data_IF_871625820482
#
_entry.id   IF_871625820482
#
_cell.length_a   1.000
_cell.length_b   1.000
_cell.length_c   1.000
_cell.angle_alpha   90.00
_cell.angle_beta   90.00
_cell.angle_gamma   90.00
#
_symmetry.space_group_name_H-M   'P 1'
#
loop_
_entity.id
_entity.type
_entity.pdbx_description
1 polymer ?
#
# COMPACT_ATOMS: atom_id res chain seq x y z
N UNK A 1 -53.41 53.00 -5.55
CA UNK A 1 -52.06 54.14 -4.93
C UNK A 1 -51.50 53.11 -4.03
N UNK A 2 -50.28 51.86 -4.30
CA UNK A 2 -50.12 50.66 -3.43
C UNK A 2 -49.23 51.07 -2.31
N UNK A 3 -49.61 50.73 -1.26
CA UNK A 3 -48.15 50.44 0.07
C UNK A 3 -48.10 49.03 -0.23
N UNK A 4 -46.74 48.81 -0.36
CA UNK A 4 -45.98 47.43 -0.62
C UNK A 4 -45.27 47.28 0.62
N UNK A 5 -46.13 46.16 1.80
CA UNK A 5 -45.86 45.59 2.90
C UNK A 5 -43.97 45.06 2.35
N UNK A 6 -43.14 45.63 2.65
CA UNK A 6 -41.88 44.45 3.18
C UNK A 6 -42.05 43.55 4.25
N UNK A 7 -41.80 42.25 2.87
CA UNK A 7 -41.81 41.16 3.83
C UNK A 7 -40.50 40.17 3.79
N UNK A 8 -39.51 40.79 4.94
CA UNK A 8 -38.10 40.03 5.20
C UNK A 8 -38.23 38.53 4.71
N UNK A 9 -37.58 38.02 3.84
CA UNK A 9 -37.26 36.95 3.75
C UNK A 9 -36.06 36.47 4.02
N UNK A 10 -36.20 35.53 5.25
CA UNK A 10 -34.54 35.13 5.56
C UNK A 10 -34.50 33.64 4.49
N UNK A 11 -33.22 33.89 3.85
CA UNK A 11 -32.57 32.91 3.30
C UNK A 11 -31.49 31.73 4.10
N UNK A 12 -32.07 30.22 4.10
CA UNK A 12 -31.84 29.55 5.16
C UNK A 12 -30.04 29.00 4.36
N UNK A 13 -28.47 29.37 4.90
CA UNK A 13 -27.94 28.97 4.28
C UNK A 13 -27.78 27.47 4.56
N UNK A 14 -27.48 26.85 3.07
CA UNK A 14 -27.59 25.30 3.35
C UNK A 14 -26.13 25.15 3.62
N UNK A 15 -26.26 24.31 4.43
CA UNK A 15 -24.31 23.97 5.03
C UNK A 15 -23.99 22.64 3.86
N UNK A 16 -24.00 22.63 2.69
CA UNK A 16 -23.52 21.43 1.87
C UNK A 16 -22.15 20.78 2.69
N UNK A 17 -22.85 20.01 3.00
CA UNK A 17 -21.56 18.54 3.81
C UNK A 17 -20.82 17.87 2.62
N UNK A 18 -19.48 18.61 2.40
CA UNK A 18 -18.65 18.15 1.08
C UNK A 18 -18.15 16.89 1.51
N UNK A 19 -18.91 15.81 0.97
CA UNK A 19 -18.54 14.65 0.99
C UNK A 19 -17.15 14.23 0.14
N UNK A 20 -15.94 14.64 0.41
CA UNK A 20 -15.07 14.07 -0.31
C UNK A 20 -14.38 12.86 -0.44
N UNK A 21 -14.93 12.28 -1.31
CA UNK A 21 -14.49 11.11 -2.29
C UNK A 21 -13.22 10.34 -1.47
N UNK A 22 -13.47 9.49 -1.04
CA UNK A 22 -12.06 9.11 -0.26
C UNK A 22 -11.94 8.43 -1.77
N UNK A 23 -10.12 9.03 -2.11
CA UNK A 23 -9.56 8.63 -3.36
C UNK A 23 -9.39 7.51 -3.14
N UNK A 24 -9.49 5.77 -3.88
CA UNK A 24 -9.11 4.80 -3.53
C UNK A 24 -7.80 5.14 -4.29
N UNK A 25 -6.79 5.28 -3.31
CA UNK A 25 -5.71 4.86 -3.98
C UNK A 25 -5.33 3.56 -4.45
N UNK A 26 -5.49 3.18 -5.64
CA UNK A 26 -4.63 1.88 -6.22
C UNK A 26 -3.54 1.46 -5.63
N UNK A 27 -3.68 0.57 -4.64
CA UNK A 27 -2.62 0.01 -3.87
C UNK A 27 -1.71 -0.69 -4.88
N UNK A 28 -1.14 0.72 -4.60
CA UNK A 28 0.97 -0.10 -5.65
C UNK A 28 0.79 -1.94 -5.31
N UNK A 29 0.98 -2.70 -5.99
CA UNK A 29 1.36 -3.90 -5.76
C UNK A 29 2.37 -4.41 -6.61
N UNK A 30 3.54 -5.25 -6.42
CA UNK A 30 4.36 -5.35 -6.91
C UNK A 30 4.51 -6.88 -7.21
N UNK A 31 4.72 -7.50 -8.27
CA UNK A 31 4.49 -8.88 -8.12
C UNK A 31 6.43 -9.43 -8.16
N UNK A 32 6.99 -9.71 -7.21
CA UNK A 32 8.12 -10.44 -7.19
C UNK A 32 8.62 -12.07 -7.25
N UNK A 33 8.92 -12.30 -8.57
CA UNK A 33 9.32 -13.89 -9.29
C UNK A 33 10.94 -14.41 -8.20
N UNK A 34 10.34 -15.70 -8.36
CA UNK A 34 11.47 -16.00 -7.61
C UNK A 34 11.76 -17.40 -7.96
N UNK A 35 11.14 -17.98 -9.40
CA UNK A 35 11.15 -19.26 -10.19
C UNK A 35 12.43 -19.99 -10.50
N UNK A 36 13.23 -18.59 -10.39
CA UNK A 36 15.17 -19.02 -10.70
C UNK A 36 15.95 -18.98 -9.48
N UNK A 37 15.21 -18.96 -8.63
CA UNK A 37 15.53 -18.91 -7.21
C UNK A 37 15.67 -20.55 -6.53
N UNK A 38 16.60 -21.26 -5.76
CA UNK A 38 16.45 -22.24 -5.02
C UNK A 38 15.99 -21.96 -3.56
N UNK A 39 15.16 -21.55 -3.14
CA UNK A 39 14.37 -21.71 -2.30
C UNK A 39 15.05 -22.51 -0.73
N UNK A 40 15.35 -23.78 -1.02
CA UNK A 40 15.98 -24.64 -0.28
C UNK A 40 17.28 -24.20 0.45
N UNK A 41 18.23 -23.68 -0.14
CA UNK A 41 19.60 -22.69 -0.02
C UNK A 41 19.30 -21.46 0.90
N UNK A 42 19.94 -21.39 1.78
CA UNK A 42 20.20 -20.03 2.09
C UNK A 42 20.86 -18.98 1.44
N UNK A 43 21.37 -19.01 0.28
CA UNK A 43 21.06 -18.08 -0.67
C UNK A 43 20.14 -17.13 -1.46
N UNK A 44 19.24 -18.79 -1.71
CA UNK A 44 18.41 -18.13 -2.55
C UNK A 44 17.01 -17.51 -1.59
N UNK A 45 17.29 -18.09 -0.61
CA UNK A 45 15.96 -17.25 0.45
C UNK A 45 16.31 -15.89 0.94
N UNK A 46 17.86 -15.82 1.18
CA UNK A 46 18.11 -14.16 1.08
C UNK A 46 18.24 -13.27 -0.40
N UNK A 47 18.68 -13.95 -0.88
CA UNK A 47 18.25 -13.45 -2.57
C UNK A 47 16.47 -12.96 -2.76
N UNK A 48 16.19 -14.20 -2.07
CA UNK A 48 14.58 -13.37 -2.22
C UNK A 48 13.78 -12.23 -1.55
N UNK A 49 14.79 -12.55 -0.05
CA UNK A 49 13.85 -11.37 1.02
C UNK A 49 14.92 -10.13 0.45
N UNK A 50 15.83 -9.92 -0.25
CA UNK A 50 16.36 -9.09 -1.01
C UNK A 50 15.74 -8.21 -1.78
N UNK A 51 15.25 -9.25 -2.48
CA UNK A 51 14.14 -8.93 -4.24
C UNK A 51 12.81 -7.96 -3.36
N UNK A 52 12.27 -9.14 -2.31
CA UNK A 52 10.89 -8.38 -2.04
C UNK A 52 11.67 -6.63 -1.03
N UNK A 53 12.37 -6.84 -0.20
CA UNK A 53 12.96 -5.49 0.35
C UNK A 53 12.74 -4.25 -0.59
N UNK A 54 13.34 -4.68 -2.12
CA UNK A 54 13.24 -3.69 -3.28
C UNK A 54 12.30 -3.39 -3.71
N UNK A 55 11.21 -4.00 -3.60
CA UNK A 55 9.86 -4.36 -4.33
C UNK A 55 9.20 -2.98 -3.34
N UNK A 56 9.03 -3.65 -1.83
CA UNK A 56 9.05 -2.69 -0.90
C UNK A 56 8.94 -1.49 -1.10
N UNK A 57 10.37 -1.00 -1.10
CA UNK A 57 10.61 0.61 -1.43
C UNK A 57 10.16 1.32 -2.86
N UNK A 58 9.68 0.13 -3.53
CA UNK A 58 9.23 0.68 -4.93
C UNK A 58 7.43 0.80 -4.37
N UNK A 59 6.65 0.01 -3.76
CA UNK A 59 5.42 0.23 -3.47
C UNK A 59 5.22 1.02 -2.62
N UNK A 60 6.10 1.75 -1.76
CA UNK A 60 5.92 2.35 -0.84
C UNK A 60 6.52 3.88 -1.29
N UNK A 61 6.95 4.21 -2.65
CA UNK A 61 7.39 5.18 -2.87
C UNK A 61 8.46 5.70 -2.21
N UNK A 62 9.80 5.23 -1.43
CA UNK A 62 10.39 5.14 -0.19
C UNK A 62 11.54 6.26 -0.91
N UNK A 63 12.26 6.04 -2.12
CA UNK A 63 12.42 6.96 -2.69
C UNK A 63 12.24 8.18 -3.32
N UNK A 64 10.91 8.49 -3.31
CA UNK A 64 10.43 9.98 -4.12
C UNK A 64 9.92 10.67 -3.32
N UNK A 65 9.24 10.21 -2.17
CA UNK A 65 9.27 11.02 -0.66
C UNK A 65 10.51 12.20 -0.25
N UNK A 66 9.76 13.28 -0.16
CA UNK A 66 10.14 14.54 -0.41
C UNK A 66 9.70 15.31 1.04
N UNK A 67 10.40 15.35 2.04
CA UNK A 67 10.45 16.19 3.71
C UNK A 67 9.99 15.21 4.49
N UNK A 68 10.13 15.79 5.93
CA UNK A 68 10.71 15.07 6.82
C UNK A 68 8.86 14.19 7.13
N UNK A 69 7.80 14.40 6.42
CA UNK A 69 6.40 13.94 7.06
C UNK A 69 5.96 12.75 5.45
N UNK A 70 6.74 13.41 4.52
CA UNK A 70 6.53 12.32 3.46
C UNK A 70 7.33 11.07 3.89
N UNK A 71 9.13 11.40 4.42
CA UNK A 71 9.67 10.00 4.65
C UNK A 71 9.12 9.50 5.87
N UNK A 72 8.65 9.81 6.70
CA UNK A 72 7.75 9.19 8.10
C UNK A 72 6.59 7.72 7.29
N UNK A 73 5.99 8.93 6.38
CA UNK A 73 4.89 7.91 5.99
C UNK A 73 5.63 6.43 5.49
N UNK A 74 6.62 6.73 4.77
CA UNK A 74 7.05 6.23 3.37
C UNK A 74 7.56 4.76 4.41
N UNK A 75 8.17 5.08 5.44
CA UNK A 75 9.06 4.08 6.59
C UNK A 75 7.62 3.37 7.07
N UNK A 76 6.81 3.78 8.05
CA UNK A 76 5.38 3.54 8.16
C UNK A 76 4.83 2.63 7.23
N UNK A 77 4.54 2.67 5.64
CA UNK A 77 4.18 2.35 4.68
C UNK A 77 5.56 0.59 4.75
N UNK A 78 6.74 1.11 4.52
CA UNK A 78 7.19 -0.28 4.65
C UNK A 78 7.95 -1.24 5.33
N UNK A 79 7.62 -0.59 6.91
CA UNK A 79 7.75 -1.30 8.45
C UNK A 79 6.56 -2.21 8.07
N UNK A 80 5.17 -1.92 7.32
CA UNK A 80 3.97 -2.97 7.93
C UNK A 80 3.59 -3.59 6.74
N UNK A 81 4.15 -3.18 5.16
CA UNK A 81 4.50 -3.81 4.20
C UNK A 81 5.46 -4.98 4.63
N UNK A 82 6.59 -4.66 5.38
CA UNK A 82 7.45 -5.76 5.29
C UNK A 82 7.30 -7.01 6.62
N UNK A 83 6.58 -6.58 7.28
CA UNK A 83 5.36 -7.29 8.59
C UNK A 83 4.56 -8.26 7.72
N UNK A 84 3.86 -7.98 6.99
CA UNK A 84 2.69 -8.74 5.94
C UNK A 84 4.15 -9.82 5.24
N UNK A 85 4.65 -9.03 4.40
CA UNK A 85 5.54 -10.52 3.37
C UNK A 85 6.72 -11.09 4.45
N UNK A 86 7.38 -10.28 5.34
CA UNK A 86 7.63 -11.52 6.52
C UNK A 86 7.06 -12.48 6.57
N UNK A 87 5.35 -12.73 7.26
CA UNK A 87 5.05 -14.17 7.51
C UNK A 87 4.81 -14.93 6.17
N UNK A 88 4.39 -13.70 4.88
CA UNK A 88 4.50 -14.53 3.58
C UNK A 88 5.81 -15.41 3.72
N UNK A 89 7.02 -14.82 3.04
CA UNK A 89 8.46 -15.41 3.38
C UNK A 89 8.67 -16.59 4.27
N UNK A 90 8.43 -16.46 5.22
CA UNK A 90 8.15 -17.10 6.52
C UNK A 90 7.27 -18.98 6.14
N UNK A 91 6.59 -18.31 5.66
CA UNK A 91 5.19 -19.27 5.30
C UNK A 91 5.77 -20.20 4.01
N UNK A 92 6.99 -19.69 3.07
CA UNK A 92 7.24 -20.27 2.04
C UNK A 92 8.91 -20.95 2.40
N UNK A 93 9.31 -20.79 3.42
CA UNK A 93 10.34 -20.56 3.63
C UNK A 93 9.85 -22.19 5.18
N UNK A 94 9.19 -22.43 5.20
CA UNK A 94 8.59 -23.49 6.47
C UNK A 94 7.48 -24.16 5.81
N UNK A 95 7.33 -23.91 4.33
CA UNK A 95 6.00 -25.02 3.86
C UNK A 95 7.05 -25.55 2.38
N UNK A 96 8.05 -26.88 2.99
CA UNK A 96 8.27 -27.55 2.14
C UNK A 96 7.89 -27.16 0.15
N UNK A 97 8.18 -26.22 -1.12
CA UNK A 97 8.57 -26.88 -2.05
C UNK A 97 7.83 -27.23 -2.80
N UNK A 98 5.83 -27.54 -2.51
CA UNK A 98 5.18 -28.36 -2.73
C UNK A 98 3.73 -27.70 -3.10
N UNK A 99 3.18 -26.86 -2.21
CA UNK A 99 2.22 -26.43 -2.53
C UNK A 99 2.03 -24.78 -2.71
N UNK A 100 2.84 -24.05 -2.47
CA UNK A 100 3.23 -22.46 -2.65
C UNK A 100 4.21 -22.41 -4.30
N UNK A 101 5.11 -22.83 -4.21
CA UNK A 101 6.09 -23.57 -5.48
C UNK A 101 5.58 -23.35 -6.49
N UNK A 102 4.43 -23.61 -6.79
CA UNK A 102 3.86 -23.63 -7.93
C UNK A 102 3.26 -22.39 -8.72
N UNK A 103 3.51 -21.49 -7.78
CA UNK A 103 3.30 -19.98 -8.37
C UNK A 103 4.42 -18.93 -9.04
N UNK A 104 5.54 -19.56 -8.41
CA UNK A 104 6.82 -18.75 -8.85
C UNK A 104 7.12 -17.57 -8.29
N UNK A 105 5.91 -16.96 -7.34
CA UNK A 105 5.99 -15.18 -7.52
C UNK A 105 5.51 -15.24 -6.08
N UNK A 106 5.80 -13.70 -5.22
CA UNK A 106 4.97 -13.40 -4.15
C UNK A 106 4.73 -11.77 -4.38
N UNK A 107 3.39 -11.66 -4.63
CA UNK A 107 2.48 -9.95 -4.38
C UNK A 107 3.22 -9.43 -3.07
N UNK A 108 3.72 -8.28 -3.34
CA UNK A 108 4.17 -7.14 -2.18
C UNK A 108 2.94 -6.06 -2.43
N UNK A 109 2.16 -5.63 -1.47
CA UNK A 109 1.19 -4.67 -1.51
C UNK A 109 1.01 -3.40 -0.80
N UNK A 110 1.22 -2.30 -0.73
CA UNK A 110 0.69 -1.61 0.34
C UNK A 110 -0.54 -1.70 1.25
N UNK A 111 -0.28 -1.34 2.75
CA UNK A 111 -1.12 -1.85 3.19
C UNK A 111 -2.46 -1.06 3.15
#
# INVERSE_FOLDING_TARGET
MAKLTLILLAVPLALTSISVPAAAQDKKSVVVRYDDLNLSSASGRDRLTTRVKMAVREVCDTRLAQGLRAQQKARECADDTMKDTDVKLASLFNGAGTAVADRGSVVVAAP
#
